data_IF_925495001072
#
_entry.id   IF_925495001072
#
_cell.length_a   1.000
_cell.length_b   1.000
_cell.length_c   1.000
_cell.angle_alpha   90.00
_cell.angle_beta   90.00
_cell.angle_gamma   90.00
#
_symmetry.space_group_name_H-M   'P 1'
#
loop_
_entity.id
_entity.type
_entity.pdbx_description
1 polymer ?
#
# COMPACT_ATOMS: atom_id res chain seq x y z
N UNK A 1 -31.89 8.71 13.04
CA UNK A 1 -32.26 9.18 12.39
C UNK A 1 -31.92 9.07 10.93
N UNK A 2 -32.11 7.86 10.23
CA UNK A 2 -31.65 7.11 9.07
C UNK A 2 -32.17 7.62 7.79
N UNK A 3 -31.17 8.60 7.41
CA UNK A 3 -31.06 9.68 6.30
C UNK A 3 -30.87 8.43 5.43
N UNK A 4 -31.52 8.75 4.16
CA UNK A 4 -31.39 7.95 2.99
C UNK A 4 -30.07 8.34 2.48
N UNK A 5 -28.60 7.23 2.18
CA UNK A 5 -27.39 7.83 1.86
C UNK A 5 -27.75 7.78 0.01
N UNK A 6 -27.91 9.17 0.26
CA UNK A 6 -28.39 9.97 -1.41
C UNK A 6 -27.35 9.44 -2.28
N UNK A 7 -25.90 8.71 -1.99
CA UNK A 7 -25.36 8.65 -2.93
C UNK A 7 -24.98 6.91 -3.13
N UNK A 8 -24.91 6.39 -2.27
CA UNK A 8 -24.46 4.96 -1.43
C UNK A 8 -23.30 4.39 -2.29
N UNK A 9 -22.49 5.40 -1.23
CA UNK A 9 -20.83 5.14 -2.10
C UNK A 9 -20.47 4.56 -0.38
N UNK A 10 -19.74 2.94 -0.94
CA UNK A 10 -19.08 2.59 0.08
C UNK A 10 -17.75 2.46 -1.01
N UNK A 11 -16.42 3.22 -0.76
CA UNK A 11 -15.03 3.12 -1.29
C UNK A 11 -14.85 2.01 -1.81
N UNK A 12 -15.36 0.57 -0.30
CA UNK A 12 -14.53 -0.66 -0.70
C UNK A 12 -15.56 -1.67 -1.16
N UNK A 13 -16.51 -1.22 -1.94
CA UNK A 13 -17.64 -2.42 -2.27
C UNK A 13 -16.91 -2.58 -3.94
N UNK A 14 -17.31 -3.88 -4.03
CA UNK A 14 -16.55 -4.30 -5.36
C UNK A 14 -16.86 -3.52 -6.76
N UNK A 15 -18.16 -3.51 -7.09
CA UNK A 15 -18.96 -2.44 -7.94
C UNK A 15 -18.51 -0.83 -7.79
N UNK A 16 -17.81 -0.64 -6.99
CA UNK A 16 -17.18 0.76 -6.46
C UNK A 16 -16.09 0.92 -6.41
N UNK A 17 -15.27 -0.25 -6.47
CA UNK A 17 -13.62 -0.46 -7.07
C UNK A 17 -13.47 -0.80 -8.13
N UNK A 18 -14.75 -1.64 -9.07
CA UNK A 18 -14.52 -1.63 -9.94
C UNK A 18 -14.70 -0.79 -11.00
N UNK A 19 -15.23 0.34 -11.17
CA UNK A 19 -15.52 1.81 -11.62
C UNK A 19 -15.86 2.74 -10.47
N UNK A 20 -14.73 3.34 -10.09
CA UNK A 20 -15.14 4.61 -8.87
C UNK A 20 -15.60 5.77 -9.45
N UNK A 21 -15.24 6.26 -10.82
CA UNK A 21 -15.62 7.33 -11.38
C UNK A 21 -17.17 8.41 -11.30
N UNK A 22 -18.01 7.01 -11.53
CA UNK A 22 -19.28 8.03 -11.33
C UNK A 22 -20.09 8.26 -9.83
N UNK A 23 -19.23 7.71 -8.84
CA UNK A 23 -19.58 8.22 -7.04
C UNK A 23 -18.94 9.24 -7.55
N UNK A 24 -16.92 9.57 -7.83
CA UNK A 24 -16.67 10.77 -7.71
C UNK A 24 -17.33 11.76 -8.25
N UNK A 25 -17.80 11.43 -9.73
CA UNK A 25 -18.42 12.59 -10.23
C UNK A 25 -19.61 12.91 -9.35
N UNK A 26 -20.06 12.24 -8.82
CA UNK A 26 -21.29 12.70 -8.08
C UNK A 26 -21.36 13.08 -6.66
N UNK A 27 -20.63 12.68 -5.83
CA UNK A 27 -19.53 13.32 -4.86
C UNK A 27 -19.50 15.34 -4.88
N UNK A 28 -18.03 14.74 -6.30
CA UNK A 28 -17.48 16.32 -6.25
C UNK A 28 -18.67 17.45 -6.88
N UNK A 29 -19.90 16.96 -7.66
CA UNK A 29 -20.85 17.79 -7.62
C UNK A 29 -21.99 17.99 -6.54
N UNK A 30 -22.64 17.40 -5.98
CA UNK A 30 -23.64 16.79 -4.89
C UNK A 30 -22.94 16.57 -3.43
N UNK A 31 -22.38 16.35 -3.74
CA UNK A 31 -21.84 16.22 -2.10
C UNK A 31 -20.44 16.05 -1.54
N UNK A 32 -19.66 17.27 -1.76
CA UNK A 32 -18.17 17.11 -1.63
C UNK A 32 -17.27 17.00 -0.21
N UNK A 33 -18.22 16.73 0.79
CA UNK A 33 -18.16 16.70 2.03
C UNK A 33 -19.38 15.20 2.30
N UNK A 34 -19.01 14.38 2.10
CA UNK A 34 -20.02 13.00 2.66
C UNK A 34 -19.42 12.37 3.48
N UNK A 35 -20.99 11.75 4.37
CA UNK A 35 -20.58 10.67 5.51
C UNK A 35 -21.09 9.18 5.02
N UNK A 36 -20.30 8.81 4.79
CA UNK A 36 -21.06 7.09 4.84
C UNK A 36 -20.89 6.25 5.93
N UNK A 37 -22.56 6.47 6.21
CA UNK A 37 -22.91 6.02 6.87
C UNK A 37 -23.17 3.87 7.23
N UNK A 38 -22.67 3.46 6.17
CA UNK A 38 -22.10 2.27 5.68
C UNK A 38 -20.99 2.12 6.72
N UNK A 39 -20.19 3.15 6.54
CA UNK A 39 -18.90 2.42 7.21
C UNK A 39 -18.37 3.85 8.19
N UNK A 40 -19.46 4.22 8.91
CA UNK A 40 -19.24 5.73 9.51
C UNK A 40 -17.85 6.52 9.55
N UNK A 41 -17.21 7.06 7.68
CA UNK A 41 -16.26 7.52 7.50
C UNK A 41 -16.78 9.06 7.29
N UNK A 42 -16.23 9.61 7.01
CA UNK A 42 -16.05 11.09 6.26
C UNK A 42 -15.32 11.00 4.94
N UNK A 43 -16.09 11.08 3.97
CA UNK A 43 -15.15 11.19 2.45
C UNK A 43 -14.83 12.76 2.10
N UNK A 44 -13.85 12.82 2.25
CA UNK A 44 -12.99 14.60 1.47
C UNK A 44 -13.06 14.31 0.21
N UNK A 45 -14.20 14.84 -0.87
CA UNK A 45 -13.60 14.54 -1.97
C UNK A 45 -13.19 15.77 -3.21
N UNK A 46 -13.19 17.30 -2.74
CA UNK A 46 -12.80 17.85 -3.49
C UNK A 46 -11.21 18.56 -2.99
N UNK A 47 -10.47 18.05 -4.14
CA UNK A 47 -9.07 18.81 -4.36
C UNK A 47 -8.60 20.12 -3.37
N UNK A 48 -9.10 21.04 -3.32
CA UNK A 48 -8.99 22.48 -2.68
C UNK A 48 -9.27 21.84 -0.96
N UNK A 49 -9.84 21.28 -0.37
CA UNK A 49 -10.02 20.56 0.75
C UNK A 49 -9.35 19.62 1.36
N UNK A 50 -9.18 18.83 0.39
CA UNK A 50 -7.93 17.45 0.47
C UNK A 50 -6.42 18.22 0.66
N UNK A 51 -6.15 19.21 0.04
CA UNK A 51 -4.87 19.38 -0.30
C UNK A 51 -4.54 20.01 1.32
N UNK A 52 -4.76 21.10 1.50
CA UNK A 52 -4.60 21.53 3.07
C UNK A 52 -4.90 20.49 4.06
N UNK A 53 -5.75 19.83 4.17
CA UNK A 53 -6.20 18.68 5.06
C UNK A 53 -4.76 17.65 5.47
N UNK A 54 -4.40 17.30 4.34
CA UNK A 54 -3.17 16.46 4.15
C UNK A 54 -1.74 16.91 4.77
N UNK A 55 -1.93 18.16 5.04
CA UNK A 55 -0.77 18.73 5.90
C UNK A 55 -0.98 19.35 6.98
N UNK A 56 -2.14 19.01 7.42
CA UNK A 56 -2.97 19.26 8.96
C UNK A 56 -2.46 18.23 9.82
N UNK A 57 -1.60 17.99 10.04
CA UNK A 57 -1.63 16.51 10.82
C UNK A 57 -2.34 16.46 12.48
N UNK A 58 -2.38 17.93 12.69
CA UNK A 58 -2.85 18.14 14.39
C UNK A 58 -4.45 18.26 14.02
N UNK A 59 -4.98 18.28 13.22
CA UNK A 59 -6.25 18.30 12.86
C UNK A 59 -6.36 16.55 12.44
N UNK A 60 -6.17 16.12 11.07
CA UNK A 60 -6.10 15.06 10.33
C UNK A 60 -4.95 14.10 10.69
N UNK A 61 -4.80 13.29 12.05
CA UNK A 61 -4.39 12.33 12.52
C UNK A 61 -3.92 11.22 11.28
N UNK A 62 -3.40 10.55 11.15
CA UNK A 62 -2.96 9.56 11.06
C UNK A 62 -2.15 8.37 11.89
N UNK A 63 -2.31 8.91 13.67
CA UNK A 63 -1.85 8.14 14.28
C UNK A 63 -2.55 6.57 14.78
N UNK A 64 -4.09 7.37 14.28
CA UNK A 64 -5.22 6.14 14.65
C UNK A 64 -5.23 4.98 13.79
N UNK A 65 -4.58 4.75 12.20
CA UNK A 65 -4.33 4.50 11.52
C UNK A 65 -4.68 4.92 9.79
N UNK A 66 -4.71 4.68 8.89
CA UNK A 66 -4.80 5.02 7.50
C UNK A 66 -6.07 4.54 6.86
N UNK A 67 -6.13 3.35 7.01
CA UNK A 67 -7.24 2.41 6.63
C UNK A 67 -8.79 2.62 7.22
N UNK A 68 -9.65 2.61 5.92
CA UNK A 68 -10.98 2.61 6.52
C UNK A 68 -11.47 1.27 7.32
N UNK A 69 -10.80 0.10 7.22
CA UNK A 69 -11.16 -0.97 7.67
C UNK A 69 -10.58 -1.11 9.19
N UNK A 70 -11.44 -1.50 10.03
CA UNK A 70 -10.19 -1.46 11.81
C UNK A 70 -9.68 -2.95 11.28
N UNK A 71 -8.71 -2.67 12.29
CA UNK A 71 -7.49 -3.43 12.56
C UNK A 71 -6.45 -4.19 11.58
N UNK A 72 -6.58 -3.37 10.64
CA UNK A 72 -5.37 -3.61 9.72
C UNK A 72 -4.20 -2.96 10.14
N UNK A 73 -4.22 -1.40 10.53
CA UNK A 73 -2.72 -0.63 11.22
C UNK A 73 -2.39 -2.06 12.54
N UNK A 74 -2.93 -2.53 13.15
CA UNK A 74 -2.99 -3.32 14.25
C UNK A 74 -2.08 -4.44 13.97
N UNK A 75 -2.95 -5.05 13.04
CA UNK A 75 -1.84 -6.59 12.52
C UNK A 75 -0.38 -5.86 11.84
N UNK A 76 -0.72 -5.15 11.48
CA UNK A 76 0.96 -4.89 10.45
C UNK A 76 2.25 -4.38 11.36
N UNK A 77 1.61 -3.74 12.16
CA UNK A 77 2.22 -3.44 13.54
C UNK A 77 3.02 -1.50 13.31
N UNK A 78 3.68 -1.14 14.01
CA UNK A 78 4.11 0.37 13.67
C UNK A 78 4.61 0.89 12.09
N UNK A 79 3.65 1.43 11.35
CA UNK A 79 4.50 1.66 10.53
C UNK A 79 4.30 3.45 10.51
N UNK A 80 5.40 3.82 9.00
CA UNK A 80 5.94 5.54 9.45
C UNK A 80 4.52 6.03 9.05
N UNK A 81 4.26 5.22 7.89
CA UNK A 81 2.44 5.77 7.33
C UNK A 81 1.48 5.97 8.83
N UNK A 82 1.26 5.17 9.86
CA UNK A 82 -0.06 5.17 10.93
C UNK A 82 1.03 6.17 12.06
N UNK A 83 1.82 7.30 12.03
CA UNK A 83 2.80 8.29 12.66
C UNK A 83 2.40 9.71 12.46
N UNK A 84 2.56 10.74 13.38
CA UNK A 84 2.29 11.79 13.35
C UNK A 84 3.65 12.17 13.87
N UNK A 85 4.23 13.55 13.72
CA UNK A 85 5.20 14.07 14.40
C UNK A 85 5.56 14.24 15.58
N UNK A 86 5.94 14.59 16.17
CA UNK A 86 7.93 13.83 15.65
C UNK A 86 8.35 12.95 14.87
N UNK A 87 7.52 11.68 15.74
CA UNK A 87 8.32 10.51 15.81
C UNK A 87 8.20 10.08 13.99
N UNK A 88 7.17 10.41 13.25
CA UNK A 88 6.88 9.87 11.63
C UNK A 88 8.58 10.89 11.76
N UNK A 89 8.65 11.88 11.40
CA UNK A 89 9.85 12.61 10.99
C UNK A 89 10.92 12.11 11.26
N UNK A 90 11.53 11.73 12.49
CA UNK A 90 12.46 11.12 12.65
C UNK A 90 12.78 9.70 11.73
N UNK A 91 12.26 9.21 12.05
CA UNK A 91 12.35 7.66 11.20
C UNK A 91 12.25 7.95 9.78
N UNK A 92 11.36 9.04 8.85
CA UNK A 92 10.68 9.41 7.27
C UNK A 92 12.35 9.86 7.33
N UNK A 93 13.10 10.98 8.05
CA UNK A 93 14.63 11.04 7.86
C UNK A 93 15.98 9.47 7.81
N UNK A 94 15.32 8.45 8.53
CA UNK A 94 16.48 7.45 8.21
C UNK A 94 16.50 6.90 7.08
N UNK A 95 15.21 6.83 6.50
CA UNK A 95 14.69 5.95 5.40
C UNK A 95 14.99 6.72 3.96
N UNK A 96 14.64 8.25 4.27
CA UNK A 96 14.40 9.11 3.29
C UNK A 96 15.36 9.44 2.22
N UNK A 97 16.82 9.49 2.45
CA UNK A 97 18.22 9.53 1.54
C UNK A 97 17.55 8.14 0.26
N UNK A 98 17.11 7.46 0.36
CA UNK A 98 17.06 5.87 -0.77
C UNK A 98 16.40 6.53 -1.30
N UNK A 99 15.09 7.12 -1.10
CA UNK A 99 14.21 8.19 -1.77
C UNK A 99 14.25 9.24 -2.48
N UNK A 100 15.52 9.90 -2.34
CA UNK A 100 15.57 11.08 -2.97
C UNK A 100 16.14 10.91 -4.57
N UNK A 101 16.01 12.43 -5.22
CA UNK A 101 15.68 11.96 -6.67
C UNK A 101 17.24 11.33 -7.20
N UNK A 102 18.20 11.79 -6.91
CA UNK A 102 19.68 10.85 -6.85
C UNK A 102 19.39 9.90 -6.64
N UNK A 103 19.13 9.36 -5.68
CA UNK A 103 18.86 7.66 -5.28
C UNK A 103 18.40 6.86 -6.13
N UNK A 104 17.15 7.44 -6.70
CA UNK A 104 15.82 6.79 -7.64
C UNK A 104 16.72 6.85 -9.14
N UNK A 105 17.41 7.75 -9.27
CA UNK A 105 18.08 8.48 -10.50
C UNK A 105 19.08 6.89 -10.94
N UNK A 106 19.68 6.50 -9.47
CA UNK A 106 20.57 5.69 -9.53
C UNK A 106 19.82 4.26 -9.76
N UNK A 107 18.89 4.17 -9.35
CA UNK A 107 18.25 2.74 -9.58
C UNK A 107 17.96 2.48 -10.97
N UNK A 108 17.11 3.39 -11.71
CA UNK A 108 16.97 3.33 -13.23
C UNK A 108 17.64 2.07 -13.99
N UNK A 109 18.81 2.03 -14.51
CA UNK A 109 19.34 1.27 -14.72
C UNK A 109 19.36 -0.30 -14.70
N UNK A 110 19.26 -0.18 -13.36
CA UNK A 110 18.98 -1.98 -12.27
C UNK A 110 17.29 -2.05 -13.17
N UNK A 111 16.50 -0.81 -12.11
CA UNK A 111 15.39 -1.37 -12.72
C UNK A 111 14.69 -1.69 -14.55
N UNK A 112 15.66 -1.01 -14.89
CA UNK A 112 15.12 -1.54 -16.49
C UNK A 112 15.92 -2.66 -16.82
N UNK A 113 16.90 -3.27 -16.19
CA UNK A 113 17.51 -4.66 -16.35
C UNK A 113 16.11 -5.56 -15.89
N UNK A 114 15.85 -5.38 -14.85
CA UNK A 114 14.38 -6.57 -14.20
C UNK A 114 13.40 -6.30 -15.54
N UNK A 115 13.16 -5.15 -16.19
CA UNK A 115 12.03 -4.85 -16.86
C UNK A 115 12.11 -6.22 -17.91
N UNK A 116 13.60 -5.84 -18.43
CA UNK A 116 13.68 -6.76 -19.86
C UNK A 116 13.61 -7.87 -19.78
N UNK A 117 14.40 -8.62 -18.39
CA UNK A 117 14.54 -9.92 -18.27
C UNK A 117 12.78 -10.34 -17.94
N UNK A 118 12.19 -9.60 -17.48
CA UNK A 118 10.71 -10.15 -17.46
C UNK A 118 9.87 -10.22 -18.78
N UNK A 119 10.15 -9.24 -19.82
CA UNK A 119 9.68 -8.89 -21.22
C UNK A 119 10.30 -10.46 -22.02
N UNK A 120 11.39 -10.32 -21.38
CA UNK A 120 12.13 -11.34 -22.92
C UNK A 120 11.88 -12.72 -22.10
N UNK A 121 11.34 -13.07 -21.44
CA UNK A 121 11.19 -14.34 -20.63
C UNK A 121 8.99 -14.18 -21.78
N UNK A 122 8.32 -13.32 -20.94
CA UNK A 122 7.27 -13.34 -21.88
C UNK A 122 7.43 -13.52 -23.29
N UNK A 123 8.01 -12.98 -24.18
CA UNK A 123 8.58 -13.29 -25.22
C UNK A 123 8.85 -14.82 -25.68
N UNK A 124 9.83 -14.78 -24.60
CA UNK A 124 10.29 -16.51 -24.94
C UNK A 124 9.21 -17.30 -25.03
N UNK A 125 8.20 -17.18 -24.38
CA UNK A 125 7.10 -17.97 -23.61
C UNK A 125 5.68 -18.25 -24.67
N UNK A 126 6.57 -16.97 -25.97
CA UNK A 126 4.63 -16.71 -26.71
C UNK A 126 3.88 -16.24 -26.37
N UNK A 127 4.05 -14.97 -25.09
CA UNK A 127 2.91 -14.35 -24.63
C UNK A 127 2.67 -15.22 -23.39
N UNK A 128 1.59 -14.45 -22.15
CA UNK A 128 1.65 -14.62 -20.57
C UNK A 128 1.08 -13.78 -20.39
N UNK A 129 0.81 -13.60 -19.05
CA UNK A 129 -0.31 -12.57 -18.53
C UNK A 129 0.88 -11.51 -17.75
N UNK A 130 0.37 -10.63 -18.61
CA UNK A 130 0.86 -9.42 -18.60
C UNK A 130 1.11 -8.80 -16.61
N UNK A 131 -0.33 -9.04 -16.25
CA UNK A 131 -0.22 -8.65 -14.36
C UNK A 131 0.78 -9.37 -13.73
N UNK A 132 0.63 -10.84 -13.67
CA UNK A 132 1.27 -11.85 -13.47
C UNK A 132 2.79 -11.79 -13.72
N UNK A 133 3.07 -11.71 -14.37
CA UNK A 133 4.08 -12.26 -15.32
C UNK A 133 5.34 -11.09 -14.99
N UNK A 134 4.61 -9.92 -15.12
CA UNK A 134 5.42 -8.48 -15.59
C UNK A 134 5.15 -7.76 -13.96
N UNK A 135 3.89 -7.04 -14.04
CA UNK A 135 3.51 -5.64 -13.13
C UNK A 135 3.34 -6.05 -12.05
N UNK A 136 3.31 -7.56 -11.32
CA UNK A 136 2.99 -8.25 -9.81
C UNK A 136 5.05 -8.49 -9.49
N UNK A 137 5.29 -8.41 -10.69
CA UNK A 137 7.04 -8.97 -9.85
C UNK A 137 8.18 -7.66 -10.21
N UNK A 138 7.73 -6.46 -11.20
CA UNK A 138 8.94 -6.13 -11.03
C UNK A 138 8.69 -4.97 -9.99
N UNK A 139 8.01 -4.79 -9.24
CA UNK A 139 8.35 -3.61 -7.63
C UNK A 139 8.47 -4.65 -6.76
N UNK A 140 8.13 -5.96 -6.66
CA UNK A 140 8.77 -7.39 -5.83
C UNK A 140 10.72 -7.08 -5.60
N UNK A 141 10.86 -7.04 -7.59
CA UNK A 141 12.38 -7.36 -7.41
C UNK A 141 13.07 -6.45 -7.08
N UNK A 142 12.27 -5.08 -7.59
CA UNK A 142 13.01 -3.81 -7.28
C UNK A 142 12.98 -3.56 -5.59
N UNK A 143 12.34 -4.03 -4.91
CA UNK A 143 12.07 -3.44 -3.17
C UNK A 143 12.97 -4.82 -2.79
N UNK A 144 13.03 -5.99 -3.47
CA UNK A 144 14.22 -7.12 -2.58
C UNK A 144 15.03 -6.63 -2.97
N UNK A 145 15.94 -5.89 -3.76
CA UNK A 145 16.86 -5.35 -4.17
C UNK A 145 17.24 -4.09 -3.24
N UNK A 146 16.34 -3.30 -2.90
CA UNK A 146 16.87 -2.08 -2.07
C UNK A 146 16.60 -2.89 -0.94
N UNK A 147 15.67 -3.86 -0.01
CA UNK A 147 16.21 -4.19 1.22
C UNK A 147 16.96 -4.78 1.20
N UNK A 148 18.18 -5.73 0.18
CA UNK A 148 18.74 -6.48 -0.06
C UNK A 148 18.37 -7.93 0.20
N UNK A 149 17.02 -8.38 0.23
CA UNK A 149 16.50 -9.23 0.11
C UNK A 149 16.88 -10.07 -1.28
N UNK A 150 17.55 -11.42 -0.39
CA UNK A 150 18.15 -12.25 -1.92
C UNK A 150 17.04 -12.58 -2.94
N UNK A 151 17.04 -12.34 -4.38
CA UNK A 151 16.56 -12.70 -5.33
C UNK A 151 15.74 -13.65 -5.31
N UNK A 152 16.07 -14.89 -4.67
CA UNK A 152 15.64 -16.42 -4.74
C UNK A 152 14.69 -16.20 -3.87
N UNK A 153 14.21 -15.16 -3.18
CA UNK A 153 13.34 -15.23 -2.15
C UNK A 153 12.02 -14.04 -2.19
N UNK A 154 12.02 -14.00 -4.19
CA UNK A 154 11.06 -12.84 -4.00
C UNK A 154 9.73 -13.35 -4.43
N UNK A 155 9.72 -14.86 -4.70
CA UNK A 155 8.11 -15.12 -4.73
C UNK A 155 7.63 -15.55 -3.35
N UNK A 156 8.39 -16.20 -2.68
CA UNK A 156 8.16 -16.03 -1.32
C UNK A 156 7.22 -14.68 -0.50
N UNK A 157 8.27 -13.92 -0.52
CA UNK A 157 7.77 -12.58 -0.26
C UNK A 157 6.89 -12.06 -1.19
N UNK A 158 6.63 -12.11 -2.63
CA UNK A 158 5.34 -11.71 -3.14
C UNK A 158 4.30 -12.36 -2.69
N UNK A 159 3.86 -13.35 -2.47
CA UNK A 159 3.43 -14.08 -1.89
C UNK A 159 2.54 -13.89 -0.83
N UNK A 160 3.42 -13.72 0.39
CA UNK A 160 3.06 -12.96 1.60
C UNK A 160 2.64 -11.83 1.73
N UNK A 161 3.41 -10.59 0.69
CA UNK A 161 2.87 -9.85 0.38
C UNK A 161 1.49 -9.59 -0.08
N UNK A 162 1.33 -10.51 -1.25
CA UNK A 162 -0.06 -10.51 -1.43
C UNK A 162 -1.02 -10.84 -0.82
N UNK A 163 -0.85 -11.92 0.04
CA UNK A 163 -1.90 -12.43 1.21
C UNK A 163 -2.10 -11.83 2.08
N UNK A 164 -0.96 -10.99 2.41
CA UNK A 164 -1.15 -9.83 4.09
C UNK A 164 -2.29 -8.46 3.39
N UNK A 165 -2.22 -8.32 1.83
CA UNK A 165 -3.10 -7.26 1.51
C UNK A 165 -4.60 -7.48 1.21
N UNK A 166 -4.57 -9.17 0.94
CA UNK A 166 -6.20 -9.41 0.68
C UNK A 166 -6.99 -9.15 1.63
N UNK A 167 -6.74 -8.82 2.79
CA UNK A 167 -7.65 -7.94 3.77
C UNK A 167 -7.96 -6.88 3.55
N UNK A 168 -7.07 -6.31 2.69
CA UNK A 168 -7.74 -4.76 2.21
C UNK A 168 -8.94 -4.51 0.57
N UNK A 169 -9.11 -6.10 0.01
CA UNK A 169 -9.92 -5.62 -0.75
C UNK A 169 -11.31 -5.92 -0.45
N UNK A 170 -11.70 -5.71 0.70
CA UNK A 170 -13.38 -5.77 0.77
C UNK A 170 -14.06 -6.23 1.13
N UNK A 171 -13.44 -7.58 0.69
CA UNK A 171 -13.94 -8.78 0.85
C UNK A 171 -14.20 -9.84 1.86
N UNK A 172 -13.28 -9.75 2.80
CA UNK A 172 -13.52 -10.49 4.53
C UNK A 172 -12.70 -9.28 5.34
N UNK A 173 -13.15 -9.61 6.57
CA UNK A 173 -11.64 -8.88 7.54
C UNK A 173 -10.71 -9.36 7.44
N UNK A 174 -9.79 -9.12 7.96
CA UNK A 174 -9.02 -9.15 8.22
C UNK A 174 -8.77 -10.66 9.23
N UNK A 175 -8.33 -11.66 8.28
CA UNK A 175 -8.18 -13.22 8.64
C UNK A 175 -7.25 -13.79 8.82
N UNK A 176 -6.96 -14.97 9.55
CA UNK A 176 -6.02 -16.27 9.94
C UNK A 176 -4.95 -15.78 8.58
N UNK A 177 -5.16 -15.73 7.58
CA UNK A 177 -4.07 -15.70 6.52
C UNK A 177 -3.08 -14.90 6.43
N UNK A 178 -4.03 -13.73 6.48
CA UNK A 178 -3.82 -12.26 6.55
C UNK A 178 -2.60 -11.92 7.67
N UNK A 179 -2.87 -12.19 8.96
CA UNK A 179 -2.23 -12.47 9.79
C UNK A 179 -0.95 -12.95 10.14
N UNK A 180 -0.92 -14.40 9.54
CA UNK A 180 -0.12 -15.68 9.57
C UNK A 180 1.25 -14.67 8.33
N UNK A 181 0.72 -14.09 7.00
CA UNK A 181 1.75 -13.84 6.40
C UNK A 181 2.28 -12.60 6.93
N UNK A 182 1.52 -11.74 7.97
CA UNK A 182 2.15 -10.28 8.52
C UNK A 182 3.42 -10.99 9.58
N UNK A 183 2.57 -12.16 10.35
CA UNK A 183 4.09 -12.34 11.18
C UNK A 183 4.76 -13.26 10.49
N UNK A 184 4.45 -13.50 9.31
CA UNK A 184 6.16 -14.36 8.49
C UNK A 184 6.83 -13.57 7.96
N UNK A 185 6.36 -12.28 7.40
CA UNK A 185 6.91 -11.46 6.65
C UNK A 185 8.04 -10.67 7.99
N UNK A 186 7.23 -10.42 9.05
CA UNK A 186 7.83 -10.16 10.43
C UNK A 186 9.00 -10.71 10.46
N UNK A 187 8.85 -12.18 11.10
CA UNK A 187 10.18 -12.67 11.28
C UNK A 187 11.40 -12.83 10.15
N UNK A 188 10.58 -12.77 9.34
CA UNK A 188 11.85 -12.98 8.03
C UNK A 188 12.45 -11.64 8.21
N UNK A 189 12.45 -10.20 8.23
CA UNK A 189 12.56 -9.31 8.20
C UNK A 189 13.37 -9.02 9.38
N UNK A 190 12.92 -10.18 10.60
CA UNK A 190 13.63 -9.51 11.72
C UNK A 190 15.41 -10.68 11.71
N UNK A 191 15.24 -11.76 10.87
CA UNK A 191 16.01 -12.54 10.79
C UNK A 191 17.23 -11.85 9.61
N UNK A 192 17.13 -11.47 8.74
CA UNK A 192 17.83 -10.24 7.59
C UNK A 192 18.19 -9.28 8.53
N UNK A 193 17.54 -8.96 9.32
CA UNK A 193 18.51 -7.44 10.08
C UNK A 193 19.49 -8.14 10.69
N UNK A 194 19.06 -9.14 12.11
CA UNK A 194 19.62 -10.10 12.91
C UNK A 194 21.33 -10.53 12.08
N UNK A 195 21.48 -10.91 10.97
CA UNK A 195 21.87 -11.27 10.08
C UNK A 195 22.77 -10.15 9.38
N UNK A 196 22.67 -9.13 9.13
CA UNK A 196 23.24 -7.69 8.66
C UNK A 196 24.10 -7.57 10.18
N UNK A 197 23.18 -7.35 11.13
CA UNK A 197 23.83 -6.67 12.40
C UNK A 197 25.29 -7.75 12.91
N UNK A 198 25.01 -8.77 12.65
CA UNK A 198 26.04 -10.13 12.87
C UNK A 198 27.08 -9.68 11.30
N UNK A 199 27.00 -9.08 10.37
CA UNK A 199 28.29 -9.15 9.56
C UNK A 199 28.77 -7.85 9.75
N UNK A 200 28.28 -6.45 10.73
CA UNK A 200 28.76 -5.44 10.52
C UNK A 200 29.57 -5.67 11.85
#
# INVERSE_FOLDING_TARGET
>A
MTGSDPVGYDPLAPHVMDDPYPYYRRLLADHPLYYSSARDVWALCRYGDLRPALKDWHTFSSAEGVNIEPGFSETIGPEILNMDPPRHDQLRRLVGHHFSNNSVGAYEAMVRAFAHELIDGLCADGGGDFAADFSQRLPVLVICRLMGIPLSDESAVRQLAHDMLLALSGTDEFNDVSTAAADELRRYMGELVAARRATT
#
